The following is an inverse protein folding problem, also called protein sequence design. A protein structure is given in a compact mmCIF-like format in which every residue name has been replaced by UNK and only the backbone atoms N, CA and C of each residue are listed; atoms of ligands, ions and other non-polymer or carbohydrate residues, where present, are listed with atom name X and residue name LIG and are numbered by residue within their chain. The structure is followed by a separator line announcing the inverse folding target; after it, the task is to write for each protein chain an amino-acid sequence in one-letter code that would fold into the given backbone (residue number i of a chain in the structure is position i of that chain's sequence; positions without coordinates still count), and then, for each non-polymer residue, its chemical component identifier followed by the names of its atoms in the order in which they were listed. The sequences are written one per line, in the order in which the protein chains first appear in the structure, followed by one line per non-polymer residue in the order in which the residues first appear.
data_IF_207861838097
#
_entry.id   IF_207861838097
#
_cell.length_a   1.000
_cell.length_b   1.000
_cell.length_c   1.000
_cell.angle_alpha   90.00
_cell.angle_beta   90.00
_cell.angle_gamma   90.00
#
_symmetry.space_group_name_H-M   'P 1'
#
loop_
_entity.id
_entity.type
_entity.pdbx_description
1 polymer ?
#
# COMPACT_ATOMS: atom_id res chain seq x y z
N UNK A 1 18.80 -5.07 -0.32
CA UNK A 1 18.32 -5.68 1.15
C UNK A 1 17.07 -4.39 1.46
N UNK A 2 16.09 -4.47 2.14
CA UNK A 2 15.21 -3.08 2.58
C UNK A 2 15.21 -3.48 4.15
N UNK A 3 15.64 -2.16 4.44
CA UNK A 3 15.86 -1.66 6.40
C UNK A 3 14.21 -1.97 6.63
N UNK A 4 13.92 -1.99 8.15
CA UNK A 4 12.58 -1.97 8.53
C UNK A 4 11.41 -3.27 8.57
N UNK A 5 10.42 -3.04 8.96
CA UNK A 5 9.15 -4.14 8.89
C UNK A 5 8.37 -3.96 7.69
N UNK A 6 8.51 -5.23 7.11
CA UNK A 6 8.02 -5.33 5.44
C UNK A 6 6.67 -5.22 6.05
N UNK A 7 5.32 -5.03 5.97
CA UNK A 7 4.15 -5.38 5.97
C UNK A 7 3.08 -6.09 4.96
N UNK A 8 3.58 -6.14 4.13
CA UNK A 8 3.04 -6.71 2.39
C UNK A 8 4.18 -6.98 1.73
N UNK A 9 4.46 -8.08 1.29
CA UNK A 9 4.84 -8.49 -0.42
C UNK A 9 4.26 -8.95 -0.82
N UNK A 10 3.79 -8.17 -2.11
CA UNK A 10 2.64 -8.58 -3.74
C UNK A 10 3.40 -8.38 -4.61
N UNK A 11 2.95 -8.77 -5.85
CA UNK A 11 2.98 -8.45 -7.13
C UNK A 11 1.33 -7.81 -7.03
N UNK A 12 2.25 -6.55 -8.21
CA UNK A 12 1.15 -5.61 -8.72
C UNK A 12 1.41 -5.89 -10.47
N UNK A 13 0.48 -6.57 -11.31
CA UNK A 13 0.83 -7.45 -12.13
C UNK A 13 1.98 -8.59 -11.92
N UNK A 14 3.24 -7.73 -12.84
CA UNK A 14 4.23 -8.58 -12.55
C UNK A 14 5.52 -7.76 -11.82
N UNK A 15 5.42 -6.47 -11.24
CA UNK A 15 6.32 -5.83 -10.26
C UNK A 15 6.37 -6.22 -9.09
N UNK A 16 7.00 -6.73 -8.75
CA UNK A 16 7.21 -6.75 -6.58
C UNK A 16 7.18 -5.33 -6.34
N UNK A 17 5.90 -6.13 -5.20
CA UNK A 17 5.85 -4.07 -4.63
C UNK A 17 6.40 -4.92 -2.59
N UNK A 18 6.80 -4.18 -1.81
CA UNK A 18 6.89 -4.27 -0.84
C UNK A 18 6.20 -3.01 0.25
N UNK A 19 5.16 -3.06 0.84
CA UNK A 19 5.19 -2.01 1.79
C UNK A 19 5.54 -2.07 2.88
N UNK A 20 6.26 -0.94 3.57
CA UNK A 20 7.20 -0.81 5.14
C UNK A 20 6.44 -0.25 6.17
N UNK A 21 6.74 -0.66 7.45
CA UNK A 21 6.09 -0.17 8.45
C UNK A 21 6.19 1.69 8.62
N UNK A 22 6.89 2.37 7.88
CA UNK A 22 7.28 3.81 7.67
C UNK A 22 6.55 4.22 6.60
N UNK A 23 5.59 3.54 5.97
CA UNK A 23 4.82 4.39 4.75
C UNK A 23 5.12 4.37 3.28
N UNK A 24 6.83 3.79 3.29
CA UNK A 24 7.32 3.39 2.05
C UNK A 24 6.79 2.08 1.28
N UNK A 25 6.71 2.32 0.09
CA UNK A 25 6.11 1.67 -0.61
C UNK A 25 7.42 1.09 -2.11
N UNK A 26 8.54 0.42 -1.78
CA UNK A 26 9.21 -0.02 -2.68
C UNK A 26 9.07 -1.05 -4.12
N UNK A 27 9.63 -1.11 -5.17
CA UNK A 27 8.74 -1.84 -6.28
C UNK A 27 10.04 -2.20 -7.36
N UNK A 28 10.00 -3.37 -7.59
CA UNK A 28 11.57 -3.72 -8.84
C UNK A 28 10.59 -3.77 -10.05
N UNK A 29 10.90 -2.67 -10.30
CA UNK A 29 9.96 -1.82 -12.01
C UNK A 29 11.56 -1.42 -13.04
N UNK A 30 12.44 -2.37 -13.92
CA UNK A 30 13.31 -1.84 -14.56
C UNK A 30 14.34 -1.43 -13.68
N UNK A 31 14.45 -1.79 -12.31
CA UNK A 31 15.38 -1.14 -11.11
C UNK A 31 14.59 -0.80 -10.11
N UNK A 32 15.24 -0.60 -8.43
CA UNK A 32 14.24 0.02 -7.61
C UNK A 32 14.00 1.34 -7.17
N UNK A 33 12.76 1.44 -7.26
CA UNK A 33 11.35 2.35 -7.61
C UNK A 33 10.84 2.37 -5.71
N UNK A 34 10.38 3.33 -5.54
CA UNK A 34 9.98 3.87 -3.85
C UNK A 34 9.08 4.64 -3.84
N UNK A 35 8.02 5.01 -3.78
CA UNK A 35 6.68 5.87 -3.35
C UNK A 35 6.23 5.55 -2.15
N UNK A 36 5.62 7.16 -1.15
CA UNK A 36 5.70 7.22 0.06
C UNK A 36 3.70 7.09 0.15
N UNK A 37 3.26 6.12 0.10
CA UNK A 37 1.83 5.85 0.82
C UNK A 37 1.26 6.58 2.04
N UNK A 38 1.52 6.08 3.25
CA UNK A 38 1.23 6.75 4.35
C UNK A 38 2.21 7.29 4.88
N UNK A 39 2.11 7.97 6.19
CA UNK A 39 2.96 8.41 7.11
C UNK A 39 2.76 6.99 8.35
N UNK A 40 3.03 6.25 8.01
CA UNK A 40 3.07 4.83 9.26
C UNK A 40 2.12 3.89 8.76
N UNK A 41 2.48 2.75 8.02
CA UNK A 41 1.35 1.83 7.82
C UNK A 41 1.37 0.77 9.17
N UNK A 42 0.10 0.14 9.36
CA UNK A 42 -0.37 -0.21 9.70
C UNK A 42 -1.00 -1.55 9.47
N UNK A 43 -1.87 -1.50 8.28
CA UNK A 43 -2.55 -2.87 7.56
C UNK A 43 -2.52 -2.44 5.87
N UNK A 44 -2.11 -3.43 5.12
CA UNK A 44 -2.61 -3.32 3.44
C UNK A 44 -2.86 -4.68 3.33
N UNK A 45 -3.48 -4.61 2.24
CA UNK A 45 -4.28 -5.68 1.59
C UNK A 45 -4.47 -5.77 -0.23
N UNK A 46 -3.88 -7.10 -0.69
CA UNK A 46 -3.67 -7.28 -2.11
C UNK A 46 -5.07 -7.08 -2.57
N UNK A 47 -5.71 -6.16 -3.71
CA UNK A 47 -6.32 -5.94 -3.93
C UNK A 47 -6.61 -6.72 -5.50
N UNK A 48 -6.21 -7.54 -5.71
CA UNK A 48 -6.08 -8.30 -6.99
C UNK A 48 -7.19 -7.98 -7.88
N UNK A 49 -8.53 -7.93 -7.66
CA UNK A 49 -9.70 -7.69 -8.55
C UNK A 49 -9.54 -6.51 -9.63
N UNK A 50 -8.70 -5.34 -8.99
CA UNK A 50 -8.14 -3.80 -9.23
C UNK A 50 -6.83 -4.16 -9.33
N UNK A 51 -5.77 -4.74 -9.27
CA UNK A 51 -4.54 -5.11 -9.74
C UNK A 51 -3.60 -3.76 -8.90
N UNK A 52 -4.43 -3.64 -7.41
CA UNK A 52 -3.51 -2.88 -6.33
C UNK A 52 -3.36 -3.54 -5.50
N UNK A 53 -2.55 -2.25 -4.70
CA UNK A 53 -2.55 -3.08 -3.14
C UNK A 53 -3.29 -1.51 -2.34
N UNK A 54 -3.67 -1.92 -1.46
CA UNK A 54 -4.74 -1.20 -0.51
C UNK A 54 -3.94 -1.13 0.87
N UNK A 55 -3.48 0.52 1.47
CA UNK A 55 -2.80 0.33 2.49
C UNK A 55 -3.41 1.51 3.47
N UNK A 56 -3.24 0.85 4.42
CA UNK A 56 -3.57 2.19 5.90
C UNK A 56 -2.95 2.31 7.18
N UNK A 57 -3.07 3.50 7.56
CA UNK A 57 -1.92 4.06 8.67
C UNK A 57 -2.49 4.61 9.63
N UNK A 58 -1.09 4.97 10.41
CA UNK A 58 -1.35 5.97 11.54
C UNK A 58 -2.01 7.25 11.76
N UNK A 59 -1.60 7.91 9.91
CA UNK A 59 -2.03 8.76 9.91
C UNK A 59 -3.98 8.57 9.10
N UNK A 60 -4.42 8.20 9.72
CA UNK A 60 -5.79 7.74 9.53
C UNK A 60 -6.22 7.75 8.24
N UNK A 61 -5.30 7.61 7.24
CA UNK A 61 -5.62 7.36 5.40
C UNK A 61 -5.79 6.04 5.19
N UNK A 62 -6.32 5.89 3.87
CA UNK A 62 -6.62 4.80 3.29
C UNK A 62 -5.81 5.18 1.98
N UNK A 63 -5.14 4.70 1.08
CA UNK A 63 -4.38 4.49 -0.14
C UNK A 63 -4.98 3.43 -1.14
N UNK A 64 -4.75 3.77 -2.55
CA UNK A 64 -4.55 2.97 -3.52
C UNK A 64 -3.27 2.82 -3.91
N UNK A 65 -2.05 1.88 -4.40
CA UNK A 65 -1.10 2.10 -4.83
C UNK A 65 -1.28 0.98 -5.89
N UNK A 66 -0.81 1.37 -7.14
CA UNK A 66 -0.72 0.63 -8.32
C UNK A 66 0.37 0.18 -9.01
N UNK A 67 0.59 -1.05 -9.98
CA UNK A 67 1.95 -1.34 -10.45
C UNK A 67 3.23 -0.36 -10.64
N UNK A 68 2.28 0.80 -11.09
CA UNK A 68 3.35 2.36 -11.67
C UNK A 68 3.81 3.25 -10.79
N UNK A 69 3.51 2.55 -9.65
CA UNK A 69 3.50 3.79 -8.61
C UNK A 69 2.94 4.94 -8.15
N UNK A 70 1.86 4.76 -9.43
CA UNK A 70 0.83 5.50 -8.41
C UNK A 70 -0.14 5.67 -7.19
N UNK A 71 0.09 6.60 -6.31
CA UNK A 71 -0.45 6.71 -5.21
C UNK A 71 -1.84 7.57 -5.08
N UNK A 72 -3.06 6.80 -4.55
CA UNK A 72 -4.31 7.50 -4.38
C UNK A 72 -4.77 7.06 -3.34
N UNK A 73 -5.36 8.55 -2.49
CA UNK A 73 -6.05 8.06 -1.26
C UNK A 73 -7.81 7.97 -1.55
N UNK A 74 -8.29 6.80 -1.42
CA UNK A 74 -9.29 6.42 -1.50
C UNK A 74 -10.18 6.98 -0.34
N UNK A 75 -9.65 7.20 1.06
CA UNK A 75 -10.61 7.54 2.22
C UNK A 75 -9.65 7.85 3.67
N UNK A 76 -9.82 9.07 4.23
CA UNK A 76 -10.04 9.34 5.46
C UNK A 76 -10.76 9.47 6.86
N UNK A 77 -9.90 9.05 7.89
CA UNK A 77 -10.65 8.49 9.31
C UNK A 77 -10.37 9.78 10.41
N UNK A 78 -9.88 10.95 9.64
CA UNK A 78 -9.19 12.07 10.66
C UNK A 78 -7.99 11.38 11.26
N UNK A 79 -8.26 11.60 12.89
CA UNK A 79 -7.39 11.56 13.73
C UNK A 79 -7.41 9.92 14.73
N UNK A 80 -8.03 9.08 13.36
CA UNK A 80 -8.13 7.64 14.24
C UNK A 80 -7.27 6.98 13.18
N UNK A 81 -6.50 6.23 13.65
CA UNK A 81 -5.36 5.27 12.87
C UNK A 81 -6.08 4.05 11.96
N UNK A 82 -6.19 3.63 10.77
CA UNK A 82 -6.32 2.73 10.13
C UNK A 82 -5.62 1.34 10.17
N UNK A 83 -6.38 0.37 10.86
CA UNK A 83 -5.22 -0.75 11.85
C UNK A 83 -6.26 -2.17 10.65
N UNK A 84 -7.12 -1.94 10.04
CA UNK A 84 -7.85 -3.00 8.96
C UNK A 84 -7.68 -1.99 7.40
N UNK A 85 -7.84 -3.20 6.50
CA UNK A 85 -7.85 -2.68 5.48
C UNK A 85 -8.58 -3.94 4.44
N UNK A 86 -9.83 -4.01 3.90
CA UNK A 86 -10.18 -5.18 2.90
C UNK A 86 -10.81 -4.05 1.99
N UNK A 87 -10.27 -5.41 0.60
CA UNK A 87 -11.49 -5.20 -0.60
C UNK A 87 -12.63 -5.01 -0.64
N UNK A 88 -14.17 -5.13 -1.34
CA UNK A 88 -15.06 -5.29 -1.26
C UNK A 88 -15.48 -6.40 -2.49
N UNK A 89 -16.10 -7.12 -3.05
CA UNK A 89 -16.30 -7.67 -4.23
C UNK A 89 -16.40 -6.62 -5.39
N UNK A 90 -15.83 -6.99 -6.46
CA UNK A 90 -16.84 -6.31 -8.07
C UNK A 90 -16.26 -4.85 -7.81
N UNK A 91 -14.69 -4.22 -7.09
CA UNK A 91 -14.11 -3.08 -7.60
C UNK A 91 -14.52 -2.40 -6.79
N UNK A 92 -15.36 -2.62 -5.10
CA UNK A 92 -15.31 -1.99 -4.62
C UNK A 92 -14.27 -1.15 -3.79
#
# INVERSE_FOLDING_TARGET
DLEGHCIAAVFLGDVPHFAMADGAVHRLDHGHKTVQANDGVLAAFHDAANDRLITGGEDGKVFAVKAGGEVTELASAAKKWITSVAAGPQGA
#
